data_IF_874509917811
#
_entry.id   IF_874509917811
#
_cell.length_a   1.000
_cell.length_b   1.000
_cell.length_c   1.000
_cell.angle_alpha   90.00
_cell.angle_beta   90.00
_cell.angle_gamma   90.00
#
_symmetry.space_group_name_H-M   'P 1'
#
loop_
_entity.id
_entity.type
_entity.pdbx_description
1 polymer ?
#
# COMPACT_ATOMS: atom_id res chain seq x y z
N UNK A 1 -4.00 -13.30 -19.94
CA UNK A 1 -2.91 -13.28 -18.92
C UNK A 1 -2.83 -12.54 -18.08
N UNK A 2 -3.15 -10.95 -18.68
CA UNK A 2 -3.51 -10.09 -17.12
C UNK A 2 -4.45 -10.08 -16.52
N UNK A 3 -5.31 -10.67 -16.50
CA UNK A 3 -6.40 -11.22 -15.18
C UNK A 3 -5.70 -12.04 -14.61
N UNK A 4 -4.73 -13.05 -14.96
CA UNK A 4 -3.80 -14.33 -14.38
C UNK A 4 -3.05 -13.45 -12.94
N UNK A 5 -2.04 -12.80 -13.93
CA UNK A 5 -0.94 -11.43 -13.16
C UNK A 5 -1.41 -10.36 -12.07
N UNK A 6 -2.99 -10.01 -12.70
CA UNK A 6 -3.61 -8.85 -11.65
C UNK A 6 -4.34 -10.02 -10.33
N UNK A 7 -4.61 -10.76 -10.63
CA UNK A 7 -5.38 -11.63 -9.66
C UNK A 7 -4.36 -12.34 -8.64
N UNK A 8 -2.92 -12.93 -9.00
CA UNK A 8 -2.32 -12.95 -9.01
C UNK A 8 -1.37 -12.20 -7.62
N UNK A 9 -0.93 -11.01 -8.15
CA UNK A 9 -0.69 -9.61 -7.44
C UNK A 9 -1.79 -9.21 -6.18
N UNK A 10 -3.03 -9.47 -6.47
CA UNK A 10 -4.25 -8.76 -5.90
C UNK A 10 -4.35 -9.80 -4.72
N UNK A 11 -4.50 -11.23 -4.86
CA UNK A 11 -4.07 -12.01 -3.91
C UNK A 11 -3.00 -11.69 -2.86
N UNK A 12 -1.67 -12.02 -3.05
CA UNK A 12 -0.64 -11.45 -2.27
C UNK A 12 -0.71 -9.78 -1.60
N UNK A 13 -1.45 -9.06 -2.27
CA UNK A 13 -1.70 -8.20 -1.19
C UNK A 13 -2.69 -8.32 -0.18
N UNK A 14 -3.71 -9.02 -0.13
CA UNK A 14 -4.32 -9.72 0.88
C UNK A 14 -3.64 -10.26 1.61
N UNK A 15 -2.71 -11.25 1.19
CA UNK A 15 -2.41 -12.25 1.64
C UNK A 15 -1.12 -11.35 3.01
N UNK A 16 -0.94 -10.36 2.78
CA UNK A 16 1.13 -9.84 3.29
C UNK A 16 0.35 -10.06 5.19
N UNK A 17 1.03 -10.55 6.04
CA UNK A 17 1.16 -10.09 7.18
C UNK A 17 1.95 -9.39 7.53
N UNK A 18 1.86 -8.94 9.11
CA UNK A 18 2.32 -7.95 9.85
C UNK A 18 3.91 -7.49 9.56
N UNK A 19 4.66 -9.01 9.79
CA UNK A 19 6.20 -9.19 9.61
C UNK A 19 6.83 -8.89 8.29
N UNK A 20 5.80 -9.06 7.37
CA UNK A 20 5.83 -8.56 5.83
C UNK A 20 5.82 -7.29 5.80
N UNK A 21 5.06 -6.65 6.83
CA UNK A 21 4.43 -4.94 6.47
C UNK A 21 5.79 -4.72 7.10
N UNK A 22 6.16 -4.95 8.25
CA UNK A 22 6.88 -4.12 8.78
C UNK A 22 8.78 -4.66 8.38
N UNK A 23 8.85 -5.25 7.45
CA UNK A 23 10.11 -5.49 6.75
C UNK A 23 10.26 -4.62 5.75
N UNK A 24 8.97 -4.25 5.07
CA UNK A 24 8.85 -3.59 3.65
C UNK A 24 9.05 -2.05 4.33
N UNK A 25 8.19 -1.49 5.40
CA UNK A 25 8.38 -0.17 5.99
C UNK A 25 9.99 0.18 6.99
N UNK A 26 10.63 -1.19 7.14
CA UNK A 26 11.84 -0.58 7.71
C UNK A 26 13.03 -0.65 6.39
N UNK A 27 13.04 -1.41 5.42
CA UNK A 27 13.64 -0.81 4.52
C UNK A 27 13.35 -0.04 3.60
N UNK A 28 12.10 0.56 3.45
CA UNK A 28 11.63 1.38 3.02
C UNK A 28 12.10 2.98 3.54
N UNK A 29 12.06 2.66 4.81
CA UNK A 29 12.62 3.55 5.94
C UNK A 29 13.83 3.95 5.67
N UNK A 30 14.92 3.23 5.80
CA UNK A 30 16.38 2.74 5.70
C UNK A 30 16.99 2.99 4.61
N UNK A 31 16.16 3.25 3.13
CA UNK A 31 16.16 3.51 2.12
C UNK A 31 16.05 5.31 1.28
N UNK A 32 14.87 5.50 2.67
CA UNK A 32 14.68 6.87 2.03
C UNK A 32 14.86 7.86 2.51
N UNK A 33 15.72 9.36 1.70
CA UNK A 33 16.05 10.13 2.25
C UNK A 33 15.54 11.27 3.20
N UNK A 34 16.37 11.91 3.85
CA UNK A 34 16.11 12.74 5.12
C UNK A 34 14.57 13.47 4.84
N UNK A 35 14.83 14.24 4.02
CA UNK A 35 13.74 14.90 3.49
C UNK A 35 12.63 14.26 3.50
N UNK A 36 12.52 12.79 2.64
CA UNK A 36 11.25 12.04 2.81
C UNK A 36 11.00 11.78 4.10
N UNK A 37 11.63 11.38 4.85
CA UNK A 37 11.62 11.08 6.55
C UNK A 37 10.58 12.13 7.20
N UNK A 38 11.29 13.06 7.02
CA UNK A 38 11.03 14.85 7.44
C UNK A 38 9.44 14.77 6.82
N UNK A 39 8.88 14.66 5.80
CA UNK A 39 7.41 14.88 4.85
C UNK A 39 6.49 13.48 5.76
N UNK A 40 6.95 12.54 5.90
CA UNK A 40 6.38 11.25 6.77
C UNK A 40 6.28 11.71 7.81
N UNK A 41 6.88 12.03 8.75
CA UNK A 41 6.83 12.58 10.07
C UNK A 41 5.94 14.08 10.02
N UNK A 42 5.83 14.53 9.43
CA UNK A 42 5.03 15.86 8.92
C UNK A 42 3.22 15.04 8.98
N UNK A 43 3.16 14.14 8.16
CA UNK A 43 2.09 14.29 7.10
C UNK A 43 1.51 12.62 8.45
N UNK A 44 1.97 11.79 8.82
CA UNK A 44 1.89 11.20 9.70
C UNK A 44 1.44 11.62 11.20
N UNK A 45 2.25 12.74 11.61
CA UNK A 45 1.95 13.41 13.01
C UNK A 45 2.91 12.57 13.54
N UNK A 46 3.84 11.86 13.66
CA UNK A 46 4.75 11.19 14.13
C UNK A 46 6.21 11.42 14.18
N UNK A 47 7.10 10.78 15.11
CA UNK A 47 8.63 10.84 15.37
C UNK A 47 9.60 9.83 15.25
N UNK A 48 10.37 9.57 14.19
CA UNK A 48 11.45 8.48 14.30
C UNK A 48 10.48 7.25 13.90
N UNK A 49 11.33 5.99 13.15
CA UNK A 49 10.57 4.62 12.51
C UNK A 49 10.08 4.05 13.69
N UNK A 50 10.84 3.38 15.02
CA UNK A 50 10.85 2.43 16.30
C UNK A 50 11.24 3.53 17.13
N UNK A 51 12.29 4.58 17.37
CA UNK A 51 12.81 5.00 18.54
C UNK A 51 13.27 6.97 17.30
N UNK A 52 12.68 7.43 17.96
CA UNK A 52 12.76 8.98 18.12
C UNK A 52 14.76 9.42 17.96
N UNK A 53 14.78 9.09 19.52
CA UNK A 53 16.56 9.30 19.54
C UNK A 53 17.42 8.29 19.04
N UNK A 54 17.83 8.22 17.83
CA UNK A 54 18.93 7.75 16.98
C UNK A 54 20.36 8.48 17.03
N UNK A 55 21.28 7.90 17.47
CA UNK A 55 22.43 8.64 17.02
C UNK A 55 22.77 8.76 15.69
N UNK A 56 23.54 9.66 15.57
CA UNK A 56 23.38 10.48 14.19
C UNK A 56 24.37 9.20 13.18
N UNK A 57 24.96 8.88 13.47
CA UNK A 57 25.92 7.36 12.22
C UNK A 57 24.67 6.56 12.04
N UNK A 58 23.72 6.17 13.26
CA UNK A 58 22.58 5.35 12.83
C UNK A 58 21.92 5.82 11.46
N UNK A 59 21.50 4.93 10.06
CA UNK A 59 21.14 4.89 9.45
C UNK A 59 19.71 4.89 9.43
N UNK A 60 19.08 4.24 10.42
CA UNK A 60 17.59 4.60 10.45
C UNK A 60 17.45 6.29 11.31
N UNK A 61 18.27 6.88 11.67
CA UNK A 61 18.39 8.31 12.13
C UNK A 61 17.43 9.15 11.61
N UNK A 62 16.03 9.63 12.16
CA UNK A 62 15.07 10.21 11.38
C UNK A 62 15.88 11.61 11.62
N UNK A 63 15.26 12.98 11.00
CA UNK A 63 15.37 14.27 10.90
C UNK A 63 14.46 14.64 12.19
N UNK A 64 15.22 16.07 12.90
CA UNK A 64 14.48 16.49 13.95
C UNK A 64 12.78 16.94 13.66
N UNK A 65 12.24 16.29 14.98
CA UNK A 65 11.15 16.05 15.15
C UNK A 65 10.65 17.62 15.36
N UNK A 66 11.13 18.76 15.25
CA UNK A 66 10.78 20.31 15.79
C UNK A 66 9.60 20.49 14.62
N UNK A 67 9.52 19.92 13.23
CA UNK A 67 8.39 19.94 12.14
C UNK A 67 7.10 20.09 12.20
N UNK A 68 7.43 18.96 13.13
CA UNK A 68 5.78 18.19 13.45
C UNK A 68 4.87 19.19 14.20
N UNK A 69 4.02 19.21 13.61
CA UNK A 69 2.77 19.52 14.50
C UNK A 69 2.13 19.75 15.85
N UNK A 70 1.94 18.33 16.14
CA UNK A 70 1.76 17.45 17.09
C UNK A 70 3.07 17.44 18.71
N UNK A 71 4.19 17.94 18.16
CA UNK A 71 5.35 18.06 18.54
C UNK A 71 5.60 19.70 19.35
N UNK A 72 5.02 20.81 18.42
CA UNK A 72 5.08 21.65 18.97
C UNK A 72 4.05 22.24 19.75
N UNK A 73 2.92 21.49 19.84
CA UNK A 73 2.06 22.24 20.99
C UNK A 73 2.38 22.83 22.38
N UNK A 74 3.70 21.76 22.81
CA UNK A 74 3.91 22.33 23.97
C UNK A 74 5.41 21.48 24.55
N UNK A 75 6.06 22.46 25.52
CA UNK A 75 7.28 21.29 25.92
C UNK A 75 7.44 20.06 26.61
N UNK A 76 5.99 19.61 27.21
CA UNK A 76 5.93 18.44 27.53
C UNK A 76 5.79 17.74 26.35
N UNK A 77 4.98 17.93 25.12
CA UNK A 77 4.96 17.41 24.05
C UNK A 77 5.90 17.17 23.08
N UNK A 78 6.89 17.54 23.41
CA UNK A 78 8.30 18.08 22.95
C UNK A 78 8.88 16.94 23.10
N UNK A 79 8.58 16.45 24.52
CA UNK A 79 9.64 15.56 25.72
C UNK A 79 8.94 14.19 24.99
N UNK A 80 7.70 14.11 24.99
CA UNK A 80 7.15 13.05 24.51
C UNK A 80 7.33 12.44 23.40
N UNK A 81 7.30 13.58 22.26
CA UNK A 81 7.52 12.92 21.26
C UNK A 81 8.72 12.63 20.58
N UNK A 82 10.23 12.69 21.81
CA UNK A 82 11.45 12.42 22.14
C UNK A 82 11.29 10.93 22.95
N UNK A 83 10.70 11.02 23.51
CA UNK A 83 10.54 10.08 24.84
C UNK A 83 10.36 8.71 24.90
N UNK A 84 8.18 8.75 23.90
CA UNK A 84 7.52 7.91 24.34
C UNK A 84 6.18 7.69 23.09
N UNK A 85 6.12 8.85 22.21
CA UNK A 85 4.93 9.42 22.05
C UNK A 85 3.83 8.59 20.86
N UNK A 86 4.52 8.33 19.58
CA UNK A 86 4.03 8.06 18.72
C UNK A 86 5.27 7.51 17.33
N UNK A 87 5.35 6.32 17.09
CA UNK A 87 6.24 6.30 16.08
C UNK A 87 5.61 6.22 14.66
N UNK A 88 6.55 6.29 14.02
CA UNK A 88 6.06 6.41 12.72
C UNK A 88 5.72 4.63 12.20
N UNK A 89 6.09 3.76 12.80
CA UNK A 89 5.86 2.22 12.25
C UNK A 89 4.54 2.30 12.53
N UNK A 90 4.00 2.39 13.84
CA UNK A 90 2.43 2.48 14.22
C UNK A 90 1.59 2.87 13.14
N UNK A 91 1.69 3.99 12.51
CA UNK A 91 0.83 5.33 11.70
C UNK A 91 0.90 3.85 10.49
N UNK A 92 2.38 4.06 10.26
CA UNK A 92 2.94 3.54 8.70
C UNK A 92 2.46 2.08 8.65
N UNK A 93 2.06 0.98 9.32
CA UNK A 93 1.24 0.09 9.53
C UNK A 93 -0.10 -0.07 9.23
N UNK A 94 -0.45 0.73 9.75
CA UNK A 94 -1.95 0.69 9.30
C UNK A 94 -2.44 1.23 7.99
N UNK A 95 -1.18 2.09 7.44
CA UNK A 95 -1.65 2.68 5.98
C UNK A 95 -1.09 1.75 4.87
N UNK A 96 -0.15 0.97 5.26
CA UNK A 96 0.39 -0.61 4.21
C UNK A 96 -0.93 -1.21 4.71
N UNK A 97 -1.33 -1.38 5.74
CA UNK A 97 -2.60 -2.65 5.68
C UNK A 97 -3.92 -2.26 5.03
N UNK A 98 -4.29 -1.25 5.78
CA UNK A 98 -5.14 -0.82 4.62
C UNK A 98 -5.20 -0.09 3.09
N UNK A 99 -3.56 0.13 2.60
CA UNK A 99 -3.67 0.43 1.40
C UNK A 99 -3.37 -1.80 0.15
N UNK A 100 -2.69 -2.01 1.65
CA UNK A 100 -2.79 -3.67 0.74
C UNK A 100 -4.12 -4.20 0.40
N UNK A 101 -4.89 -4.26 1.57
CA UNK A 101 -6.05 -4.69 1.70
C UNK A 101 -7.40 -4.20 0.45
N UNK A 102 -6.95 -2.81 0.45
CA UNK A 102 -7.89 -1.72 -0.91
C UNK A 102 -7.22 -2.31 -2.01
N UNK A 103 -5.95 -1.78 -2.43
CA UNK A 103 -5.43 -2.39 -3.62
C UNK A 103 -5.51 -3.96 -4.05
N UNK A 104 -5.57 -4.73 -3.10
CA UNK A 104 -5.70 -6.38 -3.13
C UNK A 104 -7.40 -6.30 -3.60
N UNK A 105 -8.23 -6.06 -2.97
CA UNK A 105 -9.37 -5.58 -3.48
C UNK A 105 -9.92 -5.14 -4.62
N UNK A 106 -9.66 -4.12 -5.26
CA UNK A 106 -9.59 -3.36 -6.36
C UNK A 106 -9.28 -4.22 -7.30
N UNK A 107 -7.65 -5.05 -7.50
CA UNK A 107 -7.33 -5.74 -8.32
C UNK A 107 -7.98 -7.28 -8.09
N UNK A 108 -8.42 -7.83 -7.69
CA UNK A 108 -9.48 -8.88 -7.65
C UNK A 108 -10.64 -8.68 -8.45
N UNK A 109 -11.22 -7.50 -8.29
CA UNK A 109 -12.67 -6.82 -9.26
C UNK A 109 -12.02 -6.82 -10.36
N UNK A 110 -11.02 -5.96 -10.94
CA UNK A 110 -10.90 -5.85 -12.37
C UNK A 110 -10.62 -7.18 -13.01
N UNK A 111 -10.01 -7.90 -11.77
CA UNK A 111 -9.48 -9.33 -12.35
C UNK A 111 -10.58 -10.52 -12.38
N UNK A 112 -11.42 -10.53 -11.83
CA UNK A 112 -13.02 -11.08 -12.15
C UNK A 112 -13.72 -10.32 -13.15
N UNK A 113 -14.14 -9.23 -13.11
CA UNK A 113 -14.73 -8.61 -14.57
C UNK A 113 -13.31 -9.11 -16.00
N UNK A 114 -12.37 -9.15 -16.18
CA UNK A 114 -11.32 -9.57 -16.92
C UNK A 114 -11.86 -10.58 -17.38
N UNK A 115 -12.29 -11.83 -16.50
CA UNK A 115 -12.28 -13.84 -16.56
C UNK A 115 -13.76 -13.49 -17.12
N UNK A 116 -14.66 -12.63 -16.73
CA UNK A 116 -16.01 -12.56 -17.59
C UNK A 116 -16.19 -11.98 -18.66
N UNK A 117 -15.87 -10.63 -19.13
CA UNK A 117 -14.95 -10.36 -20.45
C UNK A 117 -14.52 -11.06 -21.47
N UNK A 118 -13.60 -11.77 -20.89
CA UNK A 118 -12.98 -13.13 -21.77
C UNK A 118 -14.06 -13.96 -21.94
N UNK A 119 -14.34 -14.65 -21.06
CA UNK A 119 -15.32 -15.94 -21.24
C UNK A 119 -16.98 -15.26 -21.79
N UNK A 120 -17.23 -13.61 -21.75
CA UNK A 120 -18.43 -13.35 -22.74
C UNK A 120 -17.86 -13.32 -24.06
N UNK A 121 -16.60 -12.89 -24.48
CA UNK A 121 -16.21 -12.71 -25.43
C UNK A 121 -16.01 -13.84 -27.02
N UNK A 122 -15.58 -14.65 -25.50
CA UNK A 122 -15.29 -16.43 -26.21
C UNK A 122 -17.07 -16.77 -26.59
N UNK A 123 -17.89 -16.74 -25.76
CA UNK A 123 -19.05 -17.33 -25.86
C UNK A 123 -19.48 -16.65 -27.48
N UNK A 124 -19.92 -15.26 -27.33
CA UNK A 124 -19.72 -14.55 -28.31
C UNK A 124 -19.43 -14.84 -29.69
N UNK A 125 -17.83 -14.86 -29.89
CA UNK A 125 -17.71 -14.96 -30.65
C UNK A 125 -17.79 -17.02 -31.58
N UNK A 126 -18.04 -17.70 -30.43
CA UNK A 126 -18.68 -18.64 -30.80
C UNK A 126 -20.11 -19.22 -30.82
N UNK A 127 -21.17 -18.60 -30.95
CA UNK A 127 -22.15 -18.33 -31.34
C UNK A 127 -22.18 -18.29 -32.99
N UNK A 128 -23.24 -19.05 -33.55
CA UNK A 128 -22.83 -19.57 -34.94
C UNK A 128 -23.61 -18.46 -35.64
N UNK A 129 -23.30 -17.99 -36.60
CA UNK A 129 -23.54 -17.09 -37.64
C UNK A 129 -25.03 -17.19 -37.97
N UNK A 130 -25.87 -16.28 -37.86
CA UNK A 130 -27.18 -16.48 -37.97
C UNK A 130 -27.75 -16.63 -39.47
N UNK A 131 -26.62 -16.02 -40.47
CA UNK A 131 -26.63 -15.63 -41.47
C UNK A 131 -26.54 -17.09 -42.17
N UNK A 132 -26.09 -18.03 -41.76
CA UNK A 132 -24.99 -19.60 -42.47
C UNK A 132 -26.70 -20.32 -42.12
N UNK A 133 -28.01 -19.89 -41.94
CA UNK A 133 -29.23 -20.42 -42.34
C UNK A 133 -29.20 -21.00 -44.50
N UNK A 134 -28.59 -21.85 -44.60
CA UNK A 134 -29.25 -22.28 -45.99
C UNK A 134 -30.88 -22.78 -46.43
N UNK A 135 -31.54 -22.95 -45.41
CA UNK A 135 -32.93 -22.54 -45.11
C UNK A 135 -34.33 -21.36 -45.31
N UNK A 136 -32.97 -20.19 -44.96
CA UNK A 136 -33.48 -18.72 -45.86
C UNK A 136 -34.01 -18.73 -47.50
N UNK A 137 -33.51 -19.62 -47.84
CA UNK A 137 -34.34 -19.47 -49.73
C UNK A 137 -34.37 -20.58 -50.39
N UNK A 138 -35.56 -21.10 -49.76
CA UNK A 138 -36.98 -22.05 -50.11
C UNK A 138 -37.93 -21.80 -50.08
#
# INVERSE_FOLDING_TARGET
MLFVVQFSIACACLAFNEDQQHKLAYEGWHQAPMELRNETQIYFNCCGFQNASLPDNDPMKAPSCSSVPFCQESLDNMKLCEESGDTCWMKLQNVINNALKITGGVGLFFSFTEFLGVWLTVRYRNQKDPRSNPHAFL
#
